data_IF_615126638608
#
_entry.id   IF_615126638608
#
_cell.length_a   1.000
_cell.length_b   1.000
_cell.length_c   1.000
_cell.angle_alpha   90.00
_cell.angle_beta   90.00
_cell.angle_gamma   90.00
#
_symmetry.space_group_name_H-M   'P 1'
#
loop_
_entity.id
_entity.type
_entity.pdbx_description
1 polymer ?
#
# COMPACT_ATOMS: atom_id res chain seq x y z
N UNK A 1 12.12 14.45 -2.29
CA UNK A 1 10.37 14.97 -3.04
C UNK A 1 9.74 15.44 -2.06
N UNK A 2 8.92 16.67 -2.13
CA UNK A 2 7.49 16.99 -1.04
C UNK A 2 6.46 15.79 -1.29
N UNK A 3 6.60 14.89 0.33
CA UNK A 3 5.45 13.68 0.38
C UNK A 3 4.06 14.73 0.74
N UNK A 4 3.43 14.60 -0.51
CA UNK A 4 1.91 14.90 -0.36
C UNK A 4 1.29 14.21 0.80
N UNK A 5 0.54 14.40 1.81
CA UNK A 5 -0.20 13.46 2.89
C UNK A 5 -1.27 13.07 2.42
N UNK A 6 -2.18 13.87 1.31
CA UNK A 6 -2.85 13.47 0.91
C UNK A 6 -2.87 11.87 0.19
N UNK A 7 -1.51 11.77 -0.49
CA UNK A 7 -1.02 10.39 -1.24
C UNK A 7 -0.55 9.79 -0.70
N UNK A 8 -0.21 10.15 0.88
CA UNK A 8 0.32 8.84 2.04
C UNK A 8 -1.06 8.17 2.41
N UNK A 9 -1.91 8.93 2.82
CA UNK A 9 -3.26 8.05 2.74
C UNK A 9 -3.79 7.73 2.39
N UNK A 10 -4.01 8.13 0.91
CA UNK A 10 -4.37 7.40 -0.45
C UNK A 10 -3.61 6.16 0.01
N UNK A 11 -2.70 5.65 -0.38
CA UNK A 11 -1.92 4.57 -0.63
C UNK A 11 -1.79 3.61 0.72
N UNK A 12 -1.84 4.18 1.87
CA UNK A 12 -1.63 3.57 3.31
C UNK A 12 -2.91 2.73 3.51
N UNK A 13 -3.82 4.01 2.94
CA UNK A 13 -5.45 3.24 3.50
C UNK A 13 -6.24 2.28 2.49
N UNK A 14 -5.80 2.58 0.85
CA UNK A 14 -5.87 1.64 0.02
C UNK A 14 -5.21 0.22 0.51
N UNK A 15 -4.18 0.12 0.12
CA UNK A 15 -2.81 -0.97 1.10
C UNK A 15 -3.57 -1.80 1.84
N UNK A 16 -3.69 -1.37 2.94
CA UNK A 16 -4.53 -1.53 3.96
C UNK A 16 -6.01 -2.39 3.40
N UNK A 17 -6.37 -1.52 2.61
CA UNK A 17 -7.90 -2.50 2.37
C UNK A 17 -8.07 -3.48 1.33
N UNK A 18 -6.71 -3.33 0.31
CA UNK A 18 -6.59 -4.75 -0.42
C UNK A 18 -5.96 -5.83 0.54
N UNK A 19 -5.21 -5.64 1.41
CA UNK A 19 -4.78 -6.61 2.34
C UNK A 19 -5.57 -7.44 3.02
N UNK A 20 -7.03 -6.28 3.85
CA UNK A 20 -7.52 -7.15 4.39
C UNK A 20 -9.03 -7.73 3.53
N UNK A 21 -9.30 -7.14 2.41
CA UNK A 21 -9.89 -8.23 1.56
C UNK A 21 -9.03 -9.40 1.25
N UNK A 22 -8.17 -9.50 1.38
CA UNK A 22 -7.04 -10.80 0.93
C UNK A 22 -7.27 -11.55 1.78
N UNK A 23 -7.37 -10.99 3.26
CA UNK A 23 -7.23 -11.96 4.37
C UNK A 23 -8.63 -12.43 4.60
N UNK A 24 -10.10 -12.04 4.43
CA UNK A 24 -11.31 -12.24 4.05
C UNK A 24 -11.61 -13.52 2.73
N UNK A 25 -11.07 -13.32 1.94
CA UNK A 25 -11.12 -14.78 1.41
C UNK A 25 -10.08 -15.59 1.01
N UNK A 26 -8.52 -15.30 1.92
CA UNK A 26 -7.77 -16.48 2.34
C UNK A 26 -8.58 -17.05 3.45
N UNK A 27 -9.43 -16.47 4.34
CA UNK A 27 -9.85 -17.17 5.41
C UNK A 27 -11.12 -18.34 4.91
N UNK A 28 -12.20 -17.73 3.69
CA UNK A 28 -12.91 -18.27 3.11
C UNK A 28 -12.45 -19.89 2.56
N UNK A 29 -11.13 -19.57 1.61
CA UNK A 29 -10.67 -20.59 1.12
C UNK A 29 -10.19 -21.47 1.62
N UNK A 30 -9.59 -21.03 2.78
CA UNK A 30 -9.40 -22.17 4.17
C UNK A 30 -10.51 -23.08 4.27
N UNK A 31 -11.79 -22.21 4.95
CA UNK A 31 -12.40 -23.11 5.56
C UNK A 31 -13.31 -23.90 4.11
N UNK A 32 -13.55 -23.81 3.14
CA UNK A 32 -14.28 -24.49 2.17
C UNK A 32 -13.55 -25.27 1.36
N UNK A 33 -12.27 -25.36 1.96
CA UNK A 33 -11.22 -26.76 1.66
C UNK A 33 -11.51 -27.42 2.50
N UNK A 34 -11.66 -26.99 4.21
CA UNK A 34 -11.39 -28.18 5.33
C UNK A 34 -10.04 -27.82 5.96
N UNK A 35 -9.43 -27.14 5.61
CA UNK A 35 -7.85 -26.44 6.18
C UNK A 35 -7.99 -25.95 7.51
N UNK A 36 -9.54 -25.42 7.72
CA UNK A 36 -9.87 -24.28 9.43
C UNK A 36 -10.83 -24.93 9.54
N UNK A 37 -11.54 -24.91 10.60
CA UNK A 37 -12.88 -24.98 11.39
C UNK A 37 -13.89 -24.01 10.44
N UNK A 38 -14.78 -24.85 10.19
CA UNK A 38 -16.23 -23.69 9.48
C UNK A 38 -16.50 -22.61 10.54
N UNK A 39 -16.06 -21.17 9.15
CA UNK A 39 -16.78 -20.08 9.53
C UNK A 39 -18.43 -19.57 9.38
N UNK A 40 -19.18 -20.30 10.57
CA UNK A 40 -20.59 -20.14 10.46
C UNK A 40 -21.10 -19.04 10.47
N UNK A 41 -20.20 -17.83 10.72
CA UNK A 41 -21.08 -16.74 10.38
C UNK A 41 -20.21 -15.95 9.55
N UNK A 42 -21.54 -15.36 9.10
CA UNK A 42 -21.53 -14.34 7.20
C UNK A 42 -20.93 -12.89 7.97
N UNK A 43 -21.27 -12.56 9.73
CA UNK A 43 -20.88 -10.84 9.55
C UNK A 43 -19.64 -10.61 9.67
N UNK A 44 -18.64 -11.85 9.30
CA UNK A 44 -17.07 -11.68 9.53
C UNK A 44 -16.72 -11.04 8.17
N UNK A 45 -16.99 -11.36 6.86
CA UNK A 45 -17.26 -11.43 5.56
C UNK A 45 -18.09 -9.89 5.20
N UNK A 46 -19.10 -9.97 5.50
CA UNK A 46 -20.26 -8.73 5.58
C UNK A 46 -19.45 -7.36 6.20
N UNK A 47 -19.14 -7.31 7.69
CA UNK A 47 -18.13 -6.12 8.26
C UNK A 47 -16.63 -6.22 7.63
N UNK A 48 -16.36 -7.39 7.23
CA UNK A 48 -15.19 -6.98 6.91
C UNK A 48 -14.97 -6.13 5.70
N UNK A 49 -15.86 -6.82 4.95
CA UNK A 49 -16.03 -6.15 3.36
C UNK A 49 -16.36 -4.63 3.39
N UNK A 50 -17.37 -4.31 4.30
CA UNK A 50 -17.88 -2.96 4.28
C UNK A 50 -16.42 -1.93 5.24
N UNK A 51 -15.66 -2.70 6.20
CA UNK A 51 -14.28 -1.88 6.69
C UNK A 51 -13.29 -2.20 5.39
N UNK A 52 -12.69 -2.64 4.99
CA UNK A 52 -12.51 -2.41 3.09
C UNK A 52 -13.05 -1.25 2.65
N UNK A 53 -14.72 -1.28 2.36
CA UNK A 53 -14.90 -0.60 1.34
C UNK A 53 -14.57 1.02 1.98
N UNK A 54 -15.01 0.87 3.43
CA UNK A 54 -14.81 2.50 4.12
C UNK A 54 -13.14 2.75 4.00
N UNK A 55 -11.89 2.17 3.73
CA UNK A 55 -11.33 2.39 3.58
C UNK A 55 -10.79 2.46 2.28
N UNK A 56 -10.81 1.92 1.40
CA UNK A 56 -11.58 1.98 -0.24
C UNK A 56 -11.98 3.94 -0.48
N UNK A 57 -13.02 3.84 0.13
CA UNK A 57 -13.43 5.10 -0.24
C UNK A 57 -12.40 6.44 0.71
N UNK A 58 -12.26 5.76 2.08
CA UNK A 58 -11.18 7.16 2.44
C UNK A 58 -9.96 7.51 1.98
N UNK A 59 -9.32 6.38 1.08
CA UNK A 59 -8.45 6.73 0.47
C UNK A 59 -8.45 7.56 -1.20
N UNK A 60 -9.57 7.00 -1.97
CA UNK A 60 -10.18 7.62 -3.21
C UNK A 60 -10.59 9.31 -2.49
N UNK A 61 -11.35 9.47 -1.49
CA UNK A 61 -11.16 10.65 -1.49
C UNK A 61 -10.27 11.40 -0.47
N UNK A 62 -9.21 11.23 -0.10
CA UNK A 62 -8.10 11.53 0.24
C UNK A 62 -7.24 11.82 -1.06
N UNK A 63 -7.54 10.99 -2.04
CA UNK A 63 -6.92 11.56 -3.75
C UNK A 63 -7.60 12.77 -4.17
N UNK A 64 -8.64 13.47 -4.08
CA UNK A 64 -9.48 15.17 -4.44
C UNK A 64 -8.22 15.97 -3.70
N UNK A 65 -7.55 15.88 -2.43
CA UNK A 65 -7.08 16.99 -1.87
C UNK A 65 -5.46 17.31 -2.74
N UNK A 66 -4.93 16.34 -3.57
CA UNK A 66 -3.96 17.21 -4.51
C UNK A 66 -4.32 17.28 -6.12
N UNK A 67 -5.64 17.47 -6.32
CA UNK A 67 -5.73 17.51 -7.28
C UNK A 67 -6.19 19.24 -7.76
N UNK A 68 -5.13 19.77 -9.11
CA UNK A 68 -5.47 21.00 -8.96
C UNK A 68 -6.64 21.55 -9.37
N UNK A 69 -7.41 20.81 -10.52
CA UNK A 69 -8.50 20.51 -10.94
C UNK A 69 -9.48 19.30 -11.10
N UNK A 70 -9.78 19.09 -9.01
CA UNK A 70 -10.97 18.00 -8.66
C UNK A 70 -12.23 17.47 -9.84
N UNK A 71 -12.69 18.73 -10.65
CA UNK A 71 -14.09 18.66 -11.56
C UNK A 71 -14.04 18.13 -12.77
N UNK A 72 -12.36 17.56 -12.90
CA UNK A 72 -11.60 17.15 -14.11
C UNK A 72 -11.13 15.62 -14.18
N UNK A 73 -11.31 14.75 -12.70
CA UNK A 73 -10.68 14.06 -12.46
C UNK A 73 -11.37 12.79 -13.54
N UNK A 74 -12.44 12.67 -13.97
CA UNK A 74 -12.91 11.92 -14.50
C UNK A 74 -12.14 11.78 -16.20
N UNK A 75 -11.62 12.48 -16.26
CA UNK A 75 -10.81 12.74 -17.04
C UNK A 75 -9.68 11.77 -17.43
N UNK A 76 -9.22 11.55 -16.24
CA UNK A 76 -7.54 10.99 -15.51
C UNK A 76 -7.50 9.34 -16.16
N UNK A 77 -8.79 8.83 -16.91
CA UNK A 77 -9.50 7.74 -17.60
C UNK A 77 -8.57 7.51 -18.66
N UNK A 78 -9.00 8.17 -19.59
CA UNK A 78 -8.20 8.05 -21.07
C UNK A 78 -7.58 7.48 -21.52
N UNK A 79 -6.41 7.40 -20.63
CA UNK A 79 -4.93 7.29 -21.06
C UNK A 79 -4.30 5.78 -20.40
N UNK A 80 -5.28 5.05 -20.50
CA UNK A 80 -5.46 3.55 -19.94
C UNK A 80 -3.99 2.61 -20.36
N UNK A 81 -4.28 2.50 -21.67
CA UNK A 81 -3.02 2.29 -22.24
C UNK A 81 -1.60 2.21 -22.73
N UNK A 82 -1.56 3.62 -21.69
CA UNK A 82 -0.21 4.34 -21.44
C UNK A 82 0.31 4.87 -20.28
N UNK A 83 -0.52 5.03 -19.10
CA UNK A 83 -0.70 5.49 -17.94
C UNK A 83 -1.01 4.27 -16.74
N UNK A 84 0.17 4.34 -15.90
CA UNK A 84 -0.21 2.94 -14.55
C UNK A 84 -1.42 4.40 -13.72
N UNK A 85 -1.01 5.82 -13.67
CA UNK A 85 -2.41 6.06 -12.78
C UNK A 85 -3.58 6.08 -13.50
N UNK A 86 -3.97 6.18 -15.09
CA UNK A 86 -5.04 5.71 -15.55
C UNK A 86 -5.61 4.35 -15.29
N UNK A 87 -4.84 3.22 -14.69
CA UNK A 87 -5.16 1.77 -14.90
C UNK A 87 -5.26 1.95 -13.59
N UNK A 88 -4.82 2.54 -12.47
CA UNK A 88 -5.21 2.60 -11.05
C UNK A 88 -6.58 3.04 -10.74
N UNK A 89 -7.02 4.27 -11.54
CA UNK A 89 -8.43 4.88 -12.06
C UNK A 89 -9.40 3.92 -11.85
N UNK A 90 -8.96 3.24 -13.05
CA UNK A 90 -10.31 2.08 -13.52
C UNK A 90 -10.41 1.08 -12.41
N UNK A 91 -8.88 0.41 -12.19
CA UNK A 91 -8.92 -0.78 -11.35
C UNK A 91 -9.54 -0.80 -9.44
N UNK A 92 -9.26 0.44 -9.06
CA UNK A 92 -9.88 1.08 -7.96
C UNK A 92 -11.23 0.57 -7.64
N UNK A 93 -12.56 1.93 -8.52
CA UNK A 93 -13.67 1.40 -8.39
C UNK A 93 -13.91 -0.27 -8.68
N UNK A 94 -13.39 -0.90 -9.65
CA UNK A 94 -13.63 -2.24 -10.28
C UNK A 94 -13.37 -3.46 -9.01
N UNK A 95 -12.25 -3.25 -8.16
CA UNK A 95 -12.13 -3.16 -7.31
C UNK A 95 -12.79 -3.13 -5.88
N UNK A 96 -13.47 -1.66 -5.70
CA UNK A 96 -14.74 -1.25 -4.94
C UNK A 96 -16.04 -2.08 -5.62
N UNK A 97 -16.00 -2.48 -6.45
CA UNK A 97 -17.63 -3.10 -6.98
C UNK A 97 -17.33 -4.79 -6.49
N UNK A 98 -16.29 -5.45 -6.75
CA UNK A 98 -15.84 -6.52 -6.55
C UNK A 98 -16.23 -6.48 -5.12
N UNK A 99 -15.63 -6.10 -4.16
CA UNK A 99 -15.50 -5.68 -2.76
C UNK A 99 -16.95 -6.10 -1.94
N UNK A 100 -17.80 -5.17 -2.85
CA UNK A 100 -19.44 -5.07 -2.86
C UNK A 100 -20.01 -6.18 -2.91
N UNK A 101 -19.43 -6.59 -3.82
CA UNK A 101 -20.39 -7.74 -4.74
C UNK A 101 -20.08 -8.91 -3.54
N UNK A 102 -19.03 -9.09 -3.42
CA UNK A 102 -18.93 -10.22 -2.37
C UNK A 102 -18.88 -9.67 -0.62
N UNK A 103 -19.24 -8.97 -0.40
CA UNK A 103 -19.85 -8.78 0.65
C UNK A 103 -21.46 -8.72 0.61
N UNK A 104 -21.99 -8.42 -0.46
CA UNK A 104 -23.49 -8.37 -0.79
C UNK A 104 -23.85 -10.36 -1.10
N UNK A 105 -22.95 -10.83 -1.41
CA UNK A 105 -23.06 -12.25 -1.55
C UNK A 105 -23.26 -12.94 -0.26
N UNK A 106 -22.14 -12.89 0.39
CA UNK A 106 -22.53 -12.89 1.88
C UNK A 106 -23.81 -12.44 2.51
N UNK A 107 -24.12 -11.20 2.55
CA UNK A 107 -25.41 -10.53 3.20
C UNK A 107 -26.44 -11.39 2.92
N UNK A 108 -26.97 -11.43 1.16
CA UNK A 108 -28.00 -12.33 0.95
C UNK A 108 -27.65 -13.90 0.76
N UNK A 109 -26.90 -14.78 1.70
CA UNK A 109 -26.82 -16.01 1.66
C UNK A 109 -26.49 -16.58 0.02
N UNK A 110 -26.24 -15.96 -0.46
CA UNK A 110 -25.85 -16.83 -1.95
C UNK A 110 -24.28 -17.94 -1.53
N UNK A 111 -24.63 -18.44 -0.53
CA UNK A 111 -23.57 -20.05 -0.29
C UNK A 111 -24.10 -21.18 -1.13
N UNK A 112 -25.33 -21.04 -1.50
CA UNK A 112 -25.25 -22.67 -2.23
C UNK A 112 -24.51 -22.58 -3.01
N UNK A 113 -23.86 -24.10 -3.08
CA UNK A 113 -22.75 -24.18 -4.50
C UNK A 113 -23.60 -24.38 -5.85
N UNK A 114 -23.01 -23.91 -7.06
CA UNK A 114 -23.21 -23.92 -7.78
C UNK A 114 -23.28 -25.08 -8.91
N UNK A 115 -21.80 -25.34 -8.73
CA UNK A 115 -21.51 -26.47 -8.96
C UNK A 115 -20.34 -27.30 -8.57
N UNK A 116 -19.93 -28.61 -7.91
CA UNK A 116 -19.17 -29.40 -7.57
C UNK A 116 -18.04 -29.83 -8.15
N UNK A 117 -17.13 -29.34 -7.62
CA UNK A 117 -15.42 -29.87 -7.82
C UNK A 117 -15.25 -31.05 -7.98
N UNK A 118 -14.64 -32.26 -8.45
CA UNK A 118 -14.40 -33.53 -8.14
C UNK A 118 -14.44 -34.47 -7.45
N UNK A 119 -13.43 -33.07 -6.02
CA UNK A 119 -13.19 -33.81 -4.90
C UNK A 119 -14.92 -33.20 -3.85
N UNK A 120 -15.56 -33.09 -4.58
CA UNK A 120 -16.94 -32.53 -3.82
C UNK A 120 -17.40 -31.50 -3.00
N UNK A 121 -15.84 -30.91 -3.28
CA UNK A 121 -15.82 -29.12 -2.68
C UNK A 121 -17.10 -28.37 -3.48
N UNK A 122 -18.62 -27.67 -2.90
CA UNK A 122 -18.84 -26.92 -3.98
C UNK A 122 -18.70 -25.51 -3.64
N UNK A 123 -18.83 -24.99 -5.24
CA UNK A 123 -18.00 -23.57 -5.67
C UNK A 123 -19.68 -22.68 -5.52
N UNK A 124 -19.43 -21.93 -5.08
CA UNK A 124 -20.54 -20.73 -4.83
C UNK A 124 -20.33 -19.70 -5.15
N UNK A 125 -21.47 -19.14 -5.20
CA UNK A 125 -21.20 -17.31 -5.85
C UNK A 125 -20.35 -16.42 -5.07
N UNK A 126 -20.34 -16.76 -3.93
CA UNK A 126 -19.13 -16.08 -2.51
C UNK A 126 -17.92 -16.10 -3.08
N UNK A 127 -17.06 -17.72 -3.35
CA UNK A 127 -15.82 -17.92 -4.35
C UNK A 127 -15.52 -17.40 -5.49
N UNK A 128 -16.60 -17.59 -6.38
CA UNK A 128 -16.50 -16.71 -7.68
C UNK A 128 -16.03 -15.11 -7.49
N UNK A 129 -16.77 -14.37 -6.95
CA UNK A 129 -16.90 -13.41 -6.70
C UNK A 129 -15.41 -12.72 -5.68
N UNK A 130 -15.10 -13.95 -5.21
CA UNK A 130 -13.98 -13.60 -4.01
C UNK A 130 -12.43 -14.04 -5.03
N UNK A 131 -12.70 -14.72 -5.88
CA UNK A 131 -11.49 -15.28 -6.81
C UNK A 131 -11.21 -13.99 -7.96
N UNK A 132 -12.43 -13.37 -8.06
CA UNK A 132 -12.21 -12.50 -9.11
C UNK A 132 -12.16 -11.02 -9.03
N UNK A 133 -12.22 -10.90 -7.43
CA UNK A 133 -12.03 -9.54 -6.58
C UNK A 133 -10.43 -9.75 -6.15
N UNK A 134 -10.20 -11.09 -5.95
CA UNK A 134 -8.65 -11.23 -5.47
C UNK A 134 -7.80 -10.85 -6.75
N UNK A 135 -8.18 -10.99 -7.92
CA UNK A 135 -7.32 -10.75 -8.78
C UNK A 135 -7.32 -8.75 -9.57
N UNK A 136 -8.76 -8.56 -9.03
CA UNK A 136 -8.63 -6.86 -9.06
C UNK A 136 -7.76 -6.26 -7.61
N UNK A 137 -7.73 -7.12 -6.74
CA UNK A 137 -6.78 -6.46 -5.50
C UNK A 137 -5.18 -6.25 -6.14
N UNK A 138 -4.84 -7.53 -6.38
CA UNK A 138 -3.43 -7.34 -7.36
C UNK A 138 -3.25 -6.42 -8.40
N UNK A 139 -4.44 -6.45 -9.35
CA UNK A 139 -4.18 -5.64 -10.29
C UNK A 139 -3.95 -3.98 -9.79
N UNK A 140 -4.83 -3.79 -9.20
CA UNK A 140 -4.84 -2.20 -8.13
C UNK A 140 -3.33 -1.97 -7.41
N UNK A 141 -2.50 -3.07 -6.91
CA UNK A 141 -1.65 -3.39 -5.96
C UNK A 141 -0.19 -2.71 -6.98
N UNK A 142 -0.56 -3.70 -8.12
CA UNK A 142 0.62 -3.58 -9.61
C UNK A 142 0.09 -1.94 -9.87
N UNK A 143 -1.07 -1.46 -10.15
CA UNK A 143 -0.93 -0.18 -10.43
C UNK A 143 -0.51 1.10 -9.85
N UNK A 144 -0.64 0.73 -8.58
CA UNK A 144 -0.51 1.57 -7.35
C UNK A 144 1.35 1.71 -7.47
N UNK A 145 2.15 0.68 -7.59
CA UNK A 145 3.32 0.41 -6.91
C UNK A 145 4.10 0.75 -8.32
N UNK A 146 3.33 0.58 -9.79
CA UNK A 146 3.65 1.00 -10.79
C UNK A 146 4.27 2.35 -11.01
N UNK A 147 2.48 3.24 -10.63
CA UNK A 147 3.25 4.64 -10.96
C UNK A 147 4.45 5.54 -10.53
N UNK A 148 4.71 4.79 -9.36
CA UNK A 148 6.57 5.03 -9.39
C UNK A 148 7.37 3.91 -9.58
N UNK A 149 7.09 3.19 -9.46
CA UNK A 149 8.29 2.30 -10.50
C UNK A 149 8.69 2.26 -11.94
N UNK A 150 7.69 2.77 -12.56
CA UNK A 150 8.24 3.00 -14.03
C UNK A 150 8.94 4.54 -14.26
N UNK A 151 9.16 5.42 -12.97
CA UNK A 151 9.55 6.63 -13.70
C UNK A 151 11.56 6.29 -13.17
N UNK A 152 11.72 6.18 -14.75
CA UNK A 152 13.15 6.06 -14.34
C UNK A 152 14.08 6.76 -13.83
N UNK A 153 14.03 8.46 -14.25
CA UNK A 153 14.67 9.20 -13.63
C UNK A 153 14.74 9.59 -11.99
N UNK A 154 13.83 8.79 -10.86
CA UNK A 154 13.61 8.72 -9.81
C UNK A 154 13.90 7.36 -9.83
N UNK A 155 15.85 7.05 -9.01
CA UNK A 155 16.33 6.15 -9.06
C UNK A 155 15.69 5.08 -7.94
N UNK A 156 15.58 5.81 -6.59
CA UNK A 156 15.41 5.16 -5.84
C UNK A 156 14.03 4.47 -5.65
N UNK A 157 12.81 5.07 -6.38
CA UNK A 157 11.57 4.39 -6.77
C UNK A 157 11.70 3.27 -8.36
N UNK A 158 12.37 3.49 -9.05
CA UNK A 158 12.40 2.93 -10.12
C UNK A 158 13.08 1.49 -10.02
N UNK A 159 12.87 0.37 -9.07
CA UNK A 159 12.91 -0.85 -9.06
C UNK A 159 11.87 -1.77 -8.86
N UNK A 160 11.52 -3.18 -8.94
CA UNK A 160 10.50 -4.35 -8.94
C UNK A 160 10.39 -3.88 -7.08
N UNK A 161 11.33 -3.75 -6.43
CA UNK A 161 11.26 -3.28 -4.83
C UNK A 161 10.22 -2.60 -4.84
N UNK A 162 9.65 -1.55 -4.94
CA UNK A 162 8.89 -0.71 -5.42
C UNK A 162 7.27 -1.90 -4.83
N UNK A 163 6.71 -1.81 -6.48
CA UNK A 163 5.87 -2.48 -6.19
C UNK A 163 5.55 -3.89 -4.99
N UNK A 164 6.78 -4.50 -4.96
CA UNK A 164 6.15 -5.91 -3.70
C UNK A 164 5.99 -5.14 -2.54
N UNK A 165 6.93 -4.11 -2.06
CA UNK A 165 7.06 -3.01 -1.27
C UNK A 165 5.79 -2.74 -0.45
N UNK A 166 4.88 -2.32 -1.53
CA UNK A 166 3.08 -1.92 -1.80
C UNK A 166 2.45 -3.01 -1.43
N UNK A 167 2.67 -3.92 -1.70
CA UNK A 167 2.08 -5.20 -2.10
C UNK A 167 2.21 -5.52 -0.64
N UNK A 168 3.34 -6.23 -0.83
CA UNK A 168 3.66 -6.80 1.42
C UNK A 168 2.92 -6.06 2.29
N UNK A 169 3.60 -4.20 2.10
CA UNK A 169 3.17 -4.08 3.45
C UNK A 169 1.40 -3.47 3.53
N UNK A 170 0.71 -3.86 2.64
CA UNK A 170 -0.82 -3.64 2.13
C UNK A 170 -1.02 -4.97 2.68
N UNK A 171 -0.73 -5.74 2.46
CA UNK A 171 -1.28 -7.79 2.52
C UNK A 171 -0.66 -7.13 3.68
N UNK A 172 0.23 -6.83 4.32
CA UNK A 172 0.66 -7.19 6.31
C UNK A 172 -0.37 -6.34 7.10
N UNK A 173 -0.40 -4.92 6.82
CA UNK A 173 -1.71 -4.39 7.29
C UNK A 173 -3.07 -4.84 6.75
N UNK A 174 -3.84 -5.51 6.18
CA UNK A 174 -4.44 -5.85 6.05
C UNK A 174 -4.92 -7.45 6.41
N UNK A 175 -4.04 -7.96 6.90
CA UNK A 175 -3.86 -9.13 7.62
C UNK A 175 -4.25 -8.99 9.18
N UNK A 176 -3.42 -8.19 9.80
CA UNK A 176 -3.47 -6.94 10.95
C UNK A 176 -4.52 -6.93 11.33
N UNK A 177 -5.29 -6.10 10.25
CA UNK A 177 -6.82 -5.81 10.34
C UNK A 177 -8.04 -6.85 10.56
N UNK A 178 -8.08 -7.54 9.80
CA UNK A 178 -8.49 -9.01 10.03
C UNK A 178 -8.03 -10.00 11.06
N UNK A 179 -7.09 -9.93 11.62
CA UNK A 179 -6.91 -10.32 13.33
C UNK A 179 -7.45 -9.32 14.17
N UNK A 180 -7.83 -8.08 14.19
CA UNK A 180 -8.69 -7.39 14.65
C UNK A 180 -9.71 -7.90 15.06
N UNK A 181 -10.55 -7.74 13.85
CA UNK A 181 -11.97 -8.43 13.48
C UNK A 181 -12.09 -9.67 13.89
N UNK A 182 -11.38 -10.38 13.81
CA UNK A 182 -11.80 -11.68 14.00
C UNK A 182 -11.73 -11.87 15.83
N UNK A 183 -10.56 -11.43 16.48
CA UNK A 183 -10.77 -11.27 17.99
C UNK A 183 -12.39 -10.71 18.06
N UNK A 184 -12.70 -9.52 17.55
CA UNK A 184 -13.93 -8.61 18.00
C UNK A 184 -15.56 -9.18 17.51
N UNK A 185 -15.03 -10.15 16.80
CA UNK A 185 -16.20 -10.89 16.74
C UNK A 185 -16.00 -12.43 17.03
N UNK A 186 -14.91 -12.98 17.63
CA UNK A 186 -14.65 -14.22 18.44
C UNK A 186 -14.80 -15.11 17.66
N UNK A 187 -14.16 -14.56 16.60
CA UNK A 187 -13.64 -16.24 15.34
C UNK A 187 -12.44 -17.20 15.97
N UNK A 188 -12.83 -18.29 15.65
CA UNK A 188 -11.85 -18.89 15.41
C UNK A 188 -10.40 -19.13 15.30
N UNK A 189 -10.58 -17.51 13.71
CA UNK A 189 -9.67 -17.49 13.00
C UNK A 189 -8.50 -16.40 13.45
N UNK A 190 -8.61 -15.98 14.36
CA UNK A 190 -7.45 -15.12 14.85
C UNK A 190 -6.26 -14.94 14.69
N UNK A 191 -5.87 -16.08 15.36
CA UNK A 191 -4.32 -16.50 15.33
C UNK A 191 -4.39 -16.89 13.95
N UNK A 192 -5.02 -17.50 13.59
CA UNK A 192 -4.40 -17.54 11.79
C UNK A 192 -4.82 -16.26 11.41
N UNK A 193 -4.78 -15.11 11.12
CA UNK A 193 -4.35 -14.27 10.77
C UNK A 193 -3.21 -13.46 11.37
N UNK A 194 -3.10 -13.67 12.71
CA UNK A 194 -1.74 -12.49 13.68
C UNK A 194 -0.73 -13.70 12.53
N UNK A 195 -0.65 -15.08 12.55
CA UNK A 195 0.18 -15.69 12.37
C UNK A 195 0.44 -15.19 10.60
N UNK A 196 -0.62 -14.97 10.20
CA UNK A 196 -0.57 -14.98 8.43
C UNK A 196 -0.04 -12.92 8.29
N UNK A 197 -0.55 -12.44 9.45
CA UNK A 197 0.34 -10.85 9.69
C UNK A 197 1.96 -10.62 9.99
N UNK A 198 2.38 -11.44 11.20
CA UNK A 198 3.65 -11.66 10.90
C UNK A 198 4.23 -12.07 10.17
N UNK A 199 3.94 -13.41 9.33
CA UNK A 199 4.76 -13.74 8.32
C UNK A 199 4.54 -12.48 7.44
N UNK A 200 4.20 -11.81 6.98
CA UNK A 200 3.94 -10.86 5.79
C UNK A 200 4.72 -9.45 6.35
N UNK A 201 4.43 -9.40 7.37
CA UNK A 201 5.11 -8.19 8.30
C UNK A 201 6.54 -8.19 8.52
N UNK A 202 7.14 -9.77 8.12
CA UNK A 202 8.23 -9.86 8.47
C UNK A 202 9.34 -10.06 6.69
N UNK A 203 8.20 -10.52 5.70
CA UNK A 203 8.43 -10.19 4.47
C UNK A 203 8.48 -9.07 4.12
N UNK A 204 7.76 -8.19 4.23
CA UNK A 204 7.70 -6.77 4.03
C UNK A 204 9.20 -5.92 5.10
N UNK A 205 9.18 -6.69 5.78
CA UNK A 205 10.78 -5.83 6.14
C UNK A 205 11.99 -6.34 5.72
N UNK A 206 11.91 -7.62 5.35
CA UNK A 206 13.23 -8.38 4.55
C UNK A 206 13.31 -7.74 3.21
N UNK A 207 12.23 -7.24 2.08
CA UNK A 207 11.90 -6.68 0.73
C UNK A 207 12.06 -5.32 1.24
N UNK A 208 11.46 -4.40 2.39
CA UNK A 208 11.65 -3.01 2.64
C UNK A 208 13.61 -2.54 2.83
N UNK A 209 14.27 -3.46 3.64
CA UNK A 209 15.93 -3.26 3.86
C UNK A 209 16.05 -3.65 2.88
N UNK A 210 16.21 -4.50 2.07
CA UNK A 210 16.63 -4.90 0.87
C UNK A 210 16.72 -3.38 -0.59
N UNK A 211 15.30 -2.60 -0.13
CA UNK A 211 15.14 -1.46 -0.91
C UNK A 211 15.84 -0.76 -0.23
N UNK A 212 15.72 0.21 1.09
CA UNK A 212 16.79 1.01 1.40
C UNK A 212 18.31 0.58 0.90
N UNK A 213 19.11 -1.02 1.55
CA UNK A 213 20.15 -0.93 1.02
C UNK A 213 20.74 -0.98 -0.21
N UNK A 214 19.79 -1.28 -1.35
CA UNK A 214 20.18 -0.40 -2.60
C UNK A 214 20.07 0.85 -3.11
N UNK A 215 19.35 1.24 -2.22
CA UNK A 215 19.13 2.83 -2.46
C UNK A 215 20.34 3.68 -2.04
N UNK A 216 21.03 3.29 -0.84
CA UNK A 216 22.24 3.78 -0.32
C UNK A 216 23.52 3.47 -1.53
N UNK A 217 23.07 2.32 -2.29
CA UNK A 217 24.04 1.99 -3.13
C UNK A 217 24.20 2.61 -4.84
N UNK A 218 23.14 3.75 -4.46
CA UNK A 218 22.76 4.10 -5.74
C UNK A 218 24.10 5.00 -6.45
N UNK A 219 24.18 5.42 -7.47
CA UNK A 219 25.26 6.34 -8.03
C UNK A 219 24.18 6.84 -9.22
N UNK A 220 24.22 8.11 -8.93
CA UNK A 220 23.45 9.40 -9.91
C UNK A 220 23.82 8.79 -11.38
N UNK A 221 22.88 8.70 -12.22
CA UNK A 221 22.99 8.58 -13.72
C UNK A 221 23.31 10.01 -14.75
N UNK A 222 22.72 11.32 -13.81
CA UNK A 222 22.96 12.68 -14.39
C UNK A 222 23.60 13.18 -13.38
N UNK A 223 24.79 14.01 -13.96
CA UNK A 223 25.28 14.92 -13.37
C UNK A 223 24.80 16.55 -14.05
N UNK A 224 25.56 17.93 -13.83
CA UNK A 224 25.57 19.24 -14.04
C UNK A 224 26.02 19.34 -15.38
N UNK A 225 26.64 18.10 -16.12
CA UNK A 225 27.45 17.90 -17.69
C UNK A 225 26.14 17.67 -18.43
N UNK A 226 25.73 16.22 -18.39
CA UNK A 226 24.93 15.19 -18.71
C UNK A 226 24.07 16.09 -19.39
N UNK A 227 23.18 16.41 -18.46
CA UNK A 227 21.58 17.96 -19.42
C UNK A 227 22.23 18.42 -20.28
N UNK A 228 23.16 19.07 -20.67
CA UNK A 228 23.52 20.37 -21.22
C UNK A 228 24.79 19.78 -22.13
N UNK A 229 24.87 18.74 -22.31
CA UNK A 229 25.85 18.22 -23.31
C UNK A 229 27.39 18.52 -23.32
N UNK A 230 27.40 19.15 -22.06
CA UNK A 230 29.18 19.69 -21.86
C UNK A 230 29.95 18.59 -22.02
N UNK A 231 31.42 18.27 -22.52
CA UNK A 231 32.12 17.43 -22.39
C UNK A 231 33.37 17.80 -21.29
N UNK A 232 33.18 19.16 -20.97
CA UNK A 232 34.59 19.92 -20.29
C UNK A 232 34.41 19.25 -18.99
N UNK A 233 35.77 18.82 -18.53
CA UNK A 233 35.52 18.32 -16.92
C UNK A 233 35.40 19.08 -15.99
N UNK A 234 35.05 20.58 -16.07
CA UNK A 234 34.58 21.47 -14.99
C UNK A 234 33.65 22.03 -15.25
N UNK A 235 31.95 21.89 -14.88
CA UNK A 235 31.35 23.18 -14.95
C UNK A 235 30.82 23.23 -13.37
N UNK A 236 30.71 24.52 -13.23
CA UNK A 236 30.34 24.94 -12.04
C UNK A 236 28.93 25.57 -12.08
N UNK A 237 28.26 25.14 -11.52
CA UNK A 237 27.04 26.09 -11.24
C UNK A 237 27.19 27.46 -10.31
N UNK A 238 27.20 28.69 -10.98
CA UNK A 238 27.00 29.85 -10.44
C UNK A 238 26.07 30.75 -10.19
N UNK A 239 24.81 30.19 -10.68
CA UNK A 239 23.53 31.07 -10.66
C UNK A 239 22.43 29.54 -11.29
N UNK A 240 21.17 29.27 -10.24
CA UNK A 240 20.22 29.03 -10.94
C UNK A 240 19.20 29.76 -12.00
N UNK A 241 19.67 30.93 -12.17
CA UNK A 241 19.18 32.27 -12.67
C UNK A 241 17.45 32.69 -11.93
N UNK A 242 17.30 32.51 -11.13
CA UNK A 242 16.02 33.06 -10.20
C UNK A 242 16.73 33.31 -8.74
N UNK A 243 16.41 34.91 -8.72
CA UNK A 243 16.09 35.40 -7.32
C UNK A 243 15.27 35.12 -6.49
N UNK A 244 14.29 34.41 -6.49
CA UNK A 244 13.21 34.09 -5.73
C UNK A 244 12.98 32.03 -5.60
N UNK A 245 12.49 31.78 -4.94
CA UNK A 245 11.78 30.44 -4.65
C UNK A 245 11.33 30.18 -6.51
N UNK A 246 11.14 29.28 -7.04
CA UNK A 246 10.37 28.29 -7.47
C UNK A 246 9.32 27.26 -7.43
N UNK A 247 8.63 26.75 -8.23
CA UNK A 247 8.30 25.68 -8.22
C UNK A 247 9.33 24.43 -7.54
N UNK A 248 10.22 23.95 -8.87
CA UNK A 248 10.98 22.82 -8.51
C UNK A 248 11.92 23.28 -6.77
N UNK A 249 12.18 24.47 -6.53
CA UNK A 249 12.53 24.55 -4.88
C UNK A 249 11.37 24.29 -3.76
N UNK A 250 10.38 24.46 -4.52
CA UNK A 250 9.44 23.95 -3.09
C UNK A 250 8.56 22.15 -3.18
N UNK A 251 8.69 21.78 -4.59
CA UNK A 251 8.00 20.63 -4.74
C UNK A 251 8.82 19.38 -5.26
N UNK A 252 10.42 19.49 -5.43
CA UNK A 252 11.43 18.26 -5.40
C UNK A 252 12.17 18.47 -4.22
N UNK A 253 12.01 19.24 -3.19
CA UNK A 253 12.55 19.47 -1.85
C UNK A 253 11.55 19.41 -0.99
N UNK A 254 11.71 17.97 0.22
CA UNK A 254 10.57 17.96 1.56
C UNK A 254 11.04 18.85 2.48
N UNK A 255 11.98 20.15 2.79
CA UNK A 255 12.05 20.94 3.46
C UNK A 255 12.54 20.48 4.97
N UNK A 256 12.78 19.74 4.95
CA UNK A 256 13.30 19.34 6.25
C UNK A 256 15.03 18.91 5.99
N UNK A 257 15.52 18.78 7.48
CA UNK A 257 16.83 18.21 7.73
C UNK A 257 17.30 16.58 6.90
N UNK A 258 18.71 16.62 7.03
CA UNK A 258 18.72 14.80 6.77
C UNK A 258 18.68 14.41 8.04
N UNK A 259 18.64 15.07 9.40
CA UNK A 259 18.69 13.91 10.72
C UNK A 259 17.29 13.82 10.72
N UNK A 260 16.07 14.19 10.52
CA UNK A 260 14.57 14.60 10.18
C UNK A 260 14.52 13.39 9.51
N UNK A 261 14.89 13.04 8.22
CA UNK A 261 14.68 11.64 7.08
C UNK A 261 15.31 10.84 7.62
N UNK A 262 16.16 10.51 8.59
CA UNK A 262 17.47 9.37 9.00
C UNK A 262 16.66 9.15 10.14
N UNK A 263 15.77 9.92 10.98
CA UNK A 263 15.11 9.60 12.21
C UNK A 263 13.35 9.10 11.48
N UNK A 264 13.18 9.40 10.88
CA UNK A 264 11.80 9.24 10.52
C UNK A 264 11.77 7.69 9.98
N UNK A 265 12.84 7.22 9.06
CA UNK A 265 13.10 5.95 8.38
C UNK A 265 13.36 5.24 9.63
N UNK A 266 13.63 5.23 11.00
CA UNK A 266 14.50 4.50 11.85
C UNK A 266 13.10 4.43 12.65
N UNK A 267 12.17 5.30 12.98
CA UNK A 267 10.68 4.79 13.39
C UNK A 267 9.98 4.36 12.47
N UNK A 268 9.74 4.67 11.08
CA UNK A 268 8.89 3.79 10.33
C UNK A 268 9.54 2.35 10.82
N UNK A 269 10.45 1.84 10.50
CA UNK A 269 10.91 0.85 10.94
C UNK A 269 10.47 -0.06 12.12
N UNK A 270 10.48 0.51 12.86
CA UNK A 270 10.35 0.19 14.45
C UNK A 270 8.83 0.40 14.28
N UNK A 271 7.83 0.74 14.24
CA UNK A 271 6.68 1.17 14.20
C UNK A 271 5.81 0.40 13.29
N UNK A 272 6.36 0.13 11.92
CA UNK A 272 6.16 -0.97 11.22
C UNK A 272 6.00 -2.56 11.08
N UNK A 273 7.29 -2.44 11.53
CA UNK A 273 7.88 -4.15 11.80
C UNK A 273 8.20 -4.59 13.30
N UNK A 274 9.00 -3.42 13.88
CA UNK A 274 9.24 -4.73 15.01
C UNK A 274 7.89 -4.65 16.19
N UNK A 275 7.53 -3.53 16.60
CA UNK A 275 6.19 -3.39 17.40
C UNK A 275 5.12 -4.39 16.81
N UNK A 276 4.62 -4.27 16.34
CA UNK A 276 3.24 -4.95 15.25
C UNK A 276 3.95 -6.19 15.21
N UNK A 277 4.87 -6.73 15.05
CA UNK A 277 5.12 -8.40 15.22
C UNK A 277 5.59 -8.74 16.70
N UNK A 278 5.78 -7.75 17.70
CA UNK A 278 5.37 -7.89 19.38
C UNK A 278 4.32 -8.60 19.72
N UNK A 279 3.66 -6.94 19.43
CA UNK A 279 2.06 -7.30 19.86
C UNK A 279 1.38 -8.64 18.76
N UNK A 280 1.58 -8.81 17.59
CA UNK A 280 0.96 -9.71 17.36
C UNK A 280 1.24 -11.20 18.02
N UNK A 281 2.76 -11.51 18.24
CA UNK A 281 3.22 -12.52 19.09
C UNK A 281 2.42 -12.86 20.44
N UNK A 282 2.11 -11.22 21.26
CA UNK A 282 1.64 -11.41 22.18
C UNK A 282 0.08 -12.14 21.96
N UNK A 283 -0.11 -11.18 21.17
CA UNK A 283 -1.94 -11.57 20.34
C UNK A 283 -2.02 -13.10 20.11
N UNK A 284 -1.13 -13.98 19.95
CA UNK A 284 -1.56 -15.15 19.75
C UNK A 284 -1.73 -16.38 21.20
N UNK A 285 -0.90 -15.52 22.34
CA UNK A 285 -1.07 -16.32 23.38
C UNK A 285 -2.26 -15.48 24.72
N UNK A 286 -2.76 -14.67 23.38
CA UNK A 286 -3.96 -13.80 24.42
C UNK A 286 -5.24 -14.20 24.01
N UNK A 287 -6.37 -14.08 24.88
CA UNK A 287 -8.02 -13.82 23.95
C UNK A 287 -8.14 -12.50 24.00
N UNK A 288 -8.50 -11.49 23.05
CA UNK A 288 -9.02 -10.19 22.74
C UNK A 288 -8.62 -9.32 22.11
N UNK A 289 -9.46 -8.35 21.69
CA UNK A 289 -9.20 -7.10 20.81
C UNK A 289 -8.27 -5.84 21.07
N UNK A 290 -7.72 -6.01 22.23
CA UNK A 290 -7.20 -4.73 23.33
C UNK A 290 -5.66 -4.81 22.21
N UNK A 291 -4.70 -6.19 22.08
CA UNK A 291 -3.49 -5.83 21.62
C UNK A 291 -3.79 -5.71 20.28
N UNK A 292 -4.30 -7.05 19.25
CA UNK A 292 -4.36 -6.50 17.53
C UNK A 292 -4.35 -4.93 17.50
N UNK A 293 -5.93 -4.85 18.12
CA UNK A 293 -5.43 -3.14 17.88
C UNK A 293 -4.83 -2.24 18.28
N UNK A 294 -3.96 -2.65 19.08
CA UNK A 294 -3.00 -1.39 19.04
C UNK A 294 -1.65 -1.94 18.13
N UNK A 295 -1.70 -2.86 17.82
CA UNK A 295 -1.03 -3.32 17.10
C UNK A 295 -1.12 -2.95 15.43
N UNK A 296 -2.55 -3.09 15.13
CA UNK A 296 -2.76 -2.07 13.79
C UNK A 296 -2.27 -0.89 13.96
N UNK A 297 -3.16 0.15 14.91
CA UNK A 297 -2.67 1.54 14.90
C UNK A 297 -1.37 2.07 14.99
N UNK A 298 -0.28 1.30 16.00
CA UNK A 298 0.91 1.57 15.93
C UNK A 298 1.64 0.84 13.93
N UNK A 299 1.22 -0.04 13.30
CA UNK A 299 1.42 -0.42 12.48
C UNK A 299 1.17 1.19 11.25
N UNK A 300 -0.40 1.46 11.40
CA UNK A 300 -0.56 2.51 10.70
C UNK A 300 -0.19 3.83 10.92
N UNK A 301 0.53 4.36 12.29
CA UNK A 301 1.54 5.07 12.13
C UNK A 301 2.87 5.08 11.78
N UNK A 302 3.19 3.46 11.91
CA UNK A 302 4.01 3.71 11.11
C UNK A 302 4.27 3.51 9.76
N UNK A 303 2.96 2.95 8.95
CA UNK A 303 3.18 3.37 7.48
C UNK A 303 2.75 4.46 6.76
N UNK A 304 2.25 5.58 7.64
CA UNK A 304 2.74 6.82 7.15
C UNK A 304 3.61 7.30 7.02
N UNK A 305 4.62 7.08 8.59
CA UNK A 305 5.95 7.48 8.70
C UNK A 305 6.89 6.98 7.16
N UNK A 306 6.28 5.69 6.98
CA UNK A 306 7.15 4.89 6.05
C UNK A 306 6.97 5.03 4.45
N UNK A 307 5.52 5.69 4.14
CA UNK A 307 4.93 6.61 3.23
C UNK A 307 6.14 8.01 2.44
N UNK A 308 5.42 8.44 3.89
CA UNK A 308 6.82 10.21 4.01
C UNK A 308 7.92 9.85 3.81
N UNK A 309 8.34 8.80 4.06
CA UNK A 309 9.87 8.46 4.14
C UNK A 309 10.21 8.31 2.53
N UNK A 310 9.55 7.47 2.24
CA UNK A 310 9.26 7.23 0.43
C UNK A 310 9.44 8.03 -0.49
N UNK A 311 8.83 9.29 0.19
CA UNK A 311 8.88 9.96 -1.07
C UNK A 311 10.16 11.03 -0.77
N UNK A 312 10.27 11.51 0.38
CA UNK A 312 11.60 12.14 1.44
C UNK A 312 12.69 11.42 1.02
N UNK A 313 13.00 10.73 0.60
CA UNK A 313 13.93 10.01 0.39
C UNK A 313 14.91 10.30 -1.27
N UNK A 314 13.52 10.15 -1.98
CA UNK A 314 13.75 10.34 -3.57
C UNK A 314 14.24 11.58 -3.97
N UNK A 315 15.66 11.26 -4.66
CA UNK A 315 16.56 12.87 -4.78
C UNK A 315 15.99 12.78 -6.42
N UNK A 316 15.28 14.11 -6.60
CA UNK A 316 15.21 14.56 -7.85
C UNK A 316 16.69 14.93 -8.69
N UNK A 317 16.50 14.51 -9.99
CA UNK A 317 17.76 15.04 -10.86
C UNK A 317 17.52 16.44 -11.19
N UNK A 318 16.60 17.18 -11.05
CA UNK A 318 16.69 18.60 -11.02
C UNK A 318 17.34 19.15 -10.31
N UNK A 319 17.30 18.88 -8.95
CA UNK A 319 18.06 19.44 -7.54
C UNK A 319 19.43 19.77 -8.04
N UNK A 320 19.58 19.11 -8.84
CA UNK A 320 21.13 19.78 -9.53
C UNK A 320 22.04 20.83 -10.00
N UNK A 321 20.39 21.27 -10.44
CA UNK A 321 20.34 22.81 -11.32
C UNK A 321 19.78 23.56 -10.12
N UNK A 322 18.56 23.48 -9.40
CA UNK A 322 17.94 24.04 -8.40
C UNK A 322 18.32 24.06 -6.90
N UNK A 323 19.42 25.23 -6.24
CA UNK A 323 19.45 24.49 -5.04
C UNK A 323 18.68 24.97 -4.12
N UNK A 324 18.56 24.32 -3.00
CA UNK A 324 18.10 24.90 -1.82
C UNK A 324 18.52 26.42 -1.43
N UNK A 325 17.31 27.32 -1.63
CA UNK A 325 17.81 28.81 -1.37
C UNK A 325 17.19 28.64 0.68
N UNK A 326 18.17 28.81 1.32
CA UNK A 326 18.28 29.13 2.59
C UNK A 326 17.29 30.76 2.84
#
# INVERSE_FOLDING_TARGET
MHPAFSVVFLTTLIGAAQGLFLALFTGQIFTTFKLMPEQNDPNFYIIGSALSLLLLGAGLFASFFHLGHPERAWRSIAKWRTSWLSREVIALPAMMAGVTAYGAAHYFDLTYPLFETPGGTGIDATLILGFITTALTYTLFVCTGMIYACIKFLQEWHSPLTVINFTLLGTASGFTLATVLSAWLDTELANFYATWAITFTVLAFLFRLASVVRNQKITPKSDLRSAIGVRHPKVVQITQGFLGGSFNTREYFHGTTEIVVRNVKYIAFILVFLIPIILLVVSLQTTGVIIPLIAILVQYMGLIAERWFFFADANHPQNLYYQNMA
#
